data_IF_482224323769
#
_entry.id   IF_482224323769
#
_cell.length_a   1.000
_cell.length_b   1.000
_cell.length_c   1.000
_cell.angle_alpha   90.00
_cell.angle_beta   90.00
_cell.angle_gamma   90.00
#
_symmetry.space_group_name_H-M   'P 1'
#
loop_
_entity.id
_entity.type
_entity.pdbx_description
1 polymer ?
#
# COMPACT_ATOMS: atom_id res chain seq x y z
N UNK A 1 -18.29 -8.66 -19.11
CA UNK A 1 -16.20 -8.35 -18.94
C UNK A 1 -16.10 -6.74 -18.23
N UNK A 2 -16.81 -6.51 -17.35
CA UNK A 2 -16.96 -4.90 -17.48
C UNK A 2 -16.83 -4.33 -15.71
N UNK A 3 -17.09 -5.19 -14.85
CA UNK A 3 -17.57 -5.47 -13.18
C UNK A 3 -15.73 -5.54 -13.09
N UNK A 4 -14.97 -6.51 -13.56
CA UNK A 4 -13.55 -6.41 -12.79
C UNK A 4 -12.83 -5.68 -13.50
N UNK A 5 -12.77 -4.43 -14.79
CA UNK A 5 -12.47 -3.29 -15.03
C UNK A 5 -12.81 -2.26 -14.06
N UNK A 6 -14.29 -2.28 -13.39
CA UNK A 6 -14.28 -0.99 -12.33
C UNK A 6 -13.41 -1.48 -10.97
N UNK A 7 -13.40 -2.90 -10.42
CA UNK A 7 -12.76 -3.27 -9.39
C UNK A 7 -11.20 -2.59 -9.28
N UNK A 8 -11.01 -3.26 -11.10
CA UNK A 8 -9.41 -2.73 -10.70
C UNK A 8 -8.89 -1.18 -11.03
N UNK A 9 -10.09 -0.73 -11.36
CA UNK A 9 -9.65 1.04 -11.68
C UNK A 9 -10.20 1.64 -10.19
N UNK A 10 -10.84 0.76 -9.49
CA UNK A 10 -11.34 1.27 -7.73
C UNK A 10 -10.34 0.83 -7.02
N UNK A 11 -9.32 -0.16 -6.95
CA UNK A 11 -8.30 -0.31 -6.19
C UNK A 11 -7.10 0.25 -6.40
N UNK A 12 -6.41 0.73 -8.16
CA UNK A 12 -5.65 1.04 -8.63
C UNK A 12 -5.81 2.92 -7.74
N UNK A 13 -6.84 3.17 -7.88
CA UNK A 13 -7.30 4.99 -7.38
C UNK A 13 -6.63 4.72 -6.00
N UNK A 14 -7.43 3.77 -5.00
CA UNK A 14 -7.20 3.78 -3.75
C UNK A 14 -5.88 3.57 -3.43
N UNK A 15 -5.15 3.16 -4.35
CA UNK A 15 -3.81 2.46 -4.36
C UNK A 15 -2.82 4.16 -4.41
N UNK A 16 -3.39 5.06 -5.53
CA UNK A 16 -2.67 6.07 -5.88
C UNK A 16 -2.70 7.45 -4.89
N UNK A 17 -4.17 7.00 -3.92
CA UNK A 17 -4.26 8.32 -3.20
C UNK A 17 -3.39 7.79 -2.16
N UNK A 18 -3.51 6.18 -0.94
CA UNK A 18 -3.02 5.91 0.03
C UNK A 18 -1.15 6.35 -0.32
N UNK A 19 -0.88 6.20 -1.76
CA UNK A 19 0.56 6.74 -2.16
C UNK A 19 1.33 8.35 -2.05
N UNK A 20 -0.54 8.62 -2.43
CA UNK A 20 -0.09 10.24 -2.24
C UNK A 20 -0.14 10.87 -0.71
N UNK A 21 -1.35 10.32 0.30
CA UNK A 21 -0.71 10.05 1.63
C UNK A 21 0.47 10.05 2.14
N UNK A 22 1.14 8.50 1.57
CA UNK A 22 2.28 7.91 1.85
C UNK A 22 3.52 9.34 1.85
N UNK A 23 3.28 10.04 0.74
CA UNK A 23 4.52 11.13 -0.08
C UNK A 23 4.29 12.54 0.56
N UNK A 24 3.25 12.85 1.49
CA UNK A 24 3.05 13.95 2.15
C UNK A 24 3.32 13.53 3.57
N UNK A 25 3.21 12.55 4.30
CA UNK A 25 3.43 12.00 5.51
C UNK A 25 5.45 11.87 5.36
N UNK A 26 5.42 11.42 4.08
CA UNK A 26 7.32 12.04 4.32
C UNK A 26 7.89 12.84 4.64
N UNK A 27 7.09 13.78 4.51
CA UNK A 27 7.61 15.49 4.51
C UNK A 27 7.33 16.25 5.79
N UNK A 28 5.71 15.28 6.60
CA UNK A 28 5.55 15.95 7.83
C UNK A 28 5.25 14.97 8.89
N UNK A 29 5.32 13.52 8.95
CA UNK A 29 5.03 12.99 9.74
C UNK A 29 5.74 11.83 10.11
N UNK A 30 6.09 10.86 11.25
CA UNK A 30 7.06 10.01 11.72
C UNK A 30 6.21 8.75 10.42
N UNK A 31 7.98 7.65 10.83
CA UNK A 31 7.57 6.97 9.74
C UNK A 31 6.49 6.09 9.76
N UNK A 32 6.05 5.48 10.88
CA UNK A 32 5.05 4.82 11.27
C UNK A 32 3.81 5.41 10.53
N UNK A 33 3.53 6.42 10.02
CA UNK A 33 2.06 7.16 9.11
C UNK A 33 2.39 6.61 7.69
N UNK A 34 4.01 7.06 7.56
CA UNK A 34 4.34 6.55 6.45
C UNK A 34 4.25 4.90 5.52
N UNK A 35 4.37 3.96 6.55
CA UNK A 35 4.65 2.31 6.60
C UNK A 35 3.28 2.24 6.34
N UNK A 36 2.19 2.72 7.35
CA UNK A 36 0.71 2.76 7.46
C UNK A 36 -0.08 2.93 6.21
N UNK A 37 0.50 3.68 5.25
CA UNK A 37 -0.33 4.39 3.78
C UNK A 37 0.50 3.61 2.99
N UNK A 38 1.43 3.03 2.87
CA UNK A 38 2.35 2.39 1.71
C UNK A 38 1.37 0.62 2.38
N UNK A 39 1.19 0.29 3.22
CA UNK A 39 0.41 -0.87 2.74
C UNK A 39 -1.14 -0.98 2.61
N UNK A 40 -1.62 0.41 3.10
CA UNK A 40 -2.65 0.53 2.38
C UNK A 40 -2.70 0.32 0.44
N UNK A 41 -1.65 0.93 0.21
CA UNK A 41 -1.16 1.07 -1.11
C UNK A 41 -1.19 -0.58 -1.74
N UNK A 42 -0.49 -1.31 -0.83
CA UNK A 42 -0.24 -2.46 -1.65
C UNK A 42 -0.81 -3.40 -1.19
N UNK A 43 -1.70 -3.50 -0.88
CA UNK A 43 -3.19 -3.83 -0.51
C UNK A 43 -4.04 -4.06 -1.69
N UNK A 44 -4.48 -2.48 -2.00
CA UNK A 44 -4.91 -2.18 -2.81
C UNK A 44 -4.72 -3.02 -4.53
N UNK A 45 -3.43 -2.81 -4.18
CA UNK A 45 -2.39 -3.19 -5.53
C UNK A 45 -2.92 -4.53 -5.37
N UNK A 46 -2.80 -5.42 -4.34
CA UNK A 46 -3.07 -6.83 -4.39
C UNK A 46 -4.24 -7.48 -4.99
N UNK A 47 -5.02 -6.70 -4.68
CA UNK A 47 -6.54 -7.04 -5.16
C UNK A 47 -6.98 -6.99 -6.67
N UNK A 48 -5.99 -6.21 -7.21
CA UNK A 48 -5.43 -5.74 -8.95
C UNK A 48 -4.77 -6.89 -9.72
N UNK A 49 -4.02 -7.75 -9.40
CA UNK A 49 -3.13 -8.53 -9.34
C UNK A 49 -3.14 -9.83 -9.01
N UNK A 50 -4.64 -10.26 -8.26
CA UNK A 50 -4.95 -11.12 -7.79
C UNK A 50 -4.07 -12.38 -6.74
N UNK A 51 -2.59 -11.74 -6.79
CA UNK A 51 -1.89 -11.69 -5.56
C UNK A 51 -1.61 -11.11 -4.27
N UNK A 52 -2.10 -11.28 -3.28
CA UNK A 52 -2.27 -11.13 -1.96
C UNK A 52 -0.81 -11.07 -1.94
N UNK A 53 0.02 -9.85 -2.31
CA UNK A 53 1.08 -9.17 -1.80
C UNK A 53 1.15 -8.67 -0.46
N UNK A 54 -0.15 -8.44 -0.26
CA UNK A 54 -0.44 -7.69 1.66
C UNK A 54 0.79 -8.88 2.39
N UNK A 55 0.67 -9.69 2.64
CA UNK A 55 1.12 -10.38 3.64
C UNK A 55 3.03 -10.80 3.55
N UNK A 56 3.25 -11.16 2.51
CA UNK A 56 4.82 -11.10 2.34
C UNK A 56 5.31 -9.89 2.37
N UNK A 57 5.05 -8.86 1.63
CA UNK A 57 5.06 -7.34 1.65
C UNK A 57 5.33 -6.47 2.76
N UNK A 58 4.29 -6.71 3.22
CA UNK A 58 4.06 -5.90 4.85
C UNK A 58 5.10 -6.65 5.44
N UNK A 59 4.85 -8.17 5.58
CA UNK A 59 6.60 -8.59 6.28
C UNK A 59 7.88 -8.15 5.85
N UNK A 60 7.78 -7.99 4.98
CA UNK A 60 9.67 -7.92 4.53
C UNK A 60 9.62 -6.00 5.04
N UNK A 61 8.31 -5.37 4.38
CA UNK A 61 8.62 -3.78 4.71
C UNK A 61 8.70 -3.75 6.46
N UNK A 62 8.07 -4.67 7.03
CA UNK A 62 8.16 -4.59 8.62
C UNK A 62 9.76 -5.12 9.30
N UNK A 63 10.24 -6.29 8.26
CA UNK A 63 11.24 -7.16 8.55
C UNK A 63 12.86 -5.77 8.28
N UNK A 64 12.21 -4.98 7.30
CA UNK A 64 13.72 -3.79 7.20
C UNK A 64 13.05 -2.93 8.47
N UNK A 65 11.88 -2.81 8.91
CA UNK A 65 11.90 -1.39 10.26
C UNK A 65 12.41 -2.35 11.48
N UNK A 66 12.53 -3.37 11.97
CA UNK A 66 12.59 -4.42 12.93
C UNK A 66 14.09 -4.59 12.91
N UNK A 67 14.42 -4.10 11.99
CA UNK A 67 16.03 -3.94 11.87
C UNK A 67 16.55 -2.29 12.35
N UNK A 68 16.01 -1.87 13.65
CA UNK A 68 15.97 -1.02 14.15
C UNK A 68 15.88 -0.84 15.87
N UNK A 69 16.93 -1.63 15.95
CA UNK A 69 17.61 -1.43 17.61
C UNK A 69 18.08 0.37 17.57
#
# INVERSE_FOLDING_TARGET
>A
MALVSERHADALRRAAEALGRAHEASRLSTLEVLSGEVGLALEALGEVSGTSASEALLDAIFQRFCIGK
#
